data_IF_393824142929
#
_entry.id   IF_393824142929
#
_cell.length_a   1.000
_cell.length_b   1.000
_cell.length_c   1.000
_cell.angle_alpha   90.00
_cell.angle_beta   90.00
_cell.angle_gamma   90.00
#
_symmetry.space_group_name_H-M   'P 1'
#
loop_
_entity.id
_entity.type
_entity.pdbx_description
1 polymer ?
#
# COMPACT_ATOMS: atom_id res chain seq x y z
N UNK A 1 -21.30 -6.38 24.79
CA UNK A 1 -23.07 -6.53 23.70
C UNK A 1 -22.29 -5.66 22.55
N UNK A 2 -22.11 -6.45 21.06
CA UNK A 2 -21.34 -4.99 20.50
C UNK A 2 -22.81 -5.12 19.82
N UNK A 3 -23.01 -3.97 19.47
CA UNK A 3 -24.49 -3.57 18.66
C UNK A 3 -24.17 -3.61 16.26
N UNK A 4 -25.57 -4.37 16.27
CA UNK A 4 -25.48 -4.89 15.35
C UNK A 4 -25.37 -3.91 14.06
N UNK A 5 -24.82 -2.51 14.42
CA UNK A 5 -24.35 -1.36 13.67
C UNK A 5 -23.24 -1.49 12.76
N UNK A 6 -22.30 -2.05 13.77
CA UNK A 6 -20.45 -2.03 13.43
C UNK A 6 -20.69 -2.92 12.21
N UNK A 7 -21.12 -4.30 12.13
CA UNK A 7 -21.10 -5.35 11.25
C UNK A 7 -21.11 -4.65 9.91
N UNK A 8 -22.39 -3.81 9.88
CA UNK A 8 -22.90 -3.26 8.37
C UNK A 8 -22.02 -2.14 7.89
N UNK A 9 -21.64 -1.40 8.89
CA UNK A 9 -20.30 -0.75 8.15
C UNK A 9 -19.46 -0.82 7.75
N UNK A 10 -18.54 -1.81 8.61
CA UNK A 10 -17.34 -2.60 8.13
C UNK A 10 -17.46 -3.43 6.91
N UNK A 11 -18.81 -4.19 6.22
CA UNK A 11 -19.07 -4.48 5.33
C UNK A 11 -19.02 -3.87 4.15
N UNK A 12 -19.69 -2.45 4.29
CA UNK A 12 -19.60 -1.63 3.34
C UNK A 12 -18.37 -1.00 2.97
N UNK A 13 -17.64 -0.77 4.12
CA UNK A 13 -16.26 -0.12 3.72
C UNK A 13 -15.31 -1.43 3.25
N UNK A 14 -15.44 -2.29 3.13
CA UNK A 14 -14.20 -3.32 2.97
C UNK A 14 -14.82 -3.82 1.25
N UNK A 15 -15.74 -3.76 0.98
CA UNK A 15 -16.84 -3.57 -0.49
C UNK A 15 -16.29 -2.47 -1.04
N UNK A 16 -16.30 -0.89 -0.64
CA UNK A 16 -15.71 0.15 -1.55
C UNK A 16 -14.32 -0.27 -1.79
N UNK A 17 -13.57 -0.62 -0.92
CA UNK A 17 -11.85 -0.67 -1.10
C UNK A 17 -11.69 -2.20 -2.16
N UNK A 18 -12.45 -3.14 -1.79
CA UNK A 18 -12.10 -3.95 -2.89
C UNK A 18 -12.76 -3.45 -4.46
N UNK A 19 -14.07 -2.92 -4.17
CA UNK A 19 -14.26 -2.77 -5.69
C UNK A 19 -13.33 -1.52 -6.50
N UNK A 20 -12.72 -0.85 -5.07
CA UNK A 20 -11.94 0.25 -6.04
C UNK A 20 -10.54 -0.38 -6.55
N UNK A 21 -10.04 -1.64 -6.09
CA UNK A 21 -8.91 -2.49 -6.37
C UNK A 21 -9.66 -3.15 -7.46
N UNK A 22 -10.61 -3.80 -7.11
CA UNK A 22 -10.57 -4.45 -8.87
C UNK A 22 -10.76 -3.40 -9.73
N UNK A 23 -11.59 -2.25 -9.76
CA UNK A 23 -11.10 -1.49 -10.62
C UNK A 23 -9.89 -0.74 -11.22
N UNK A 24 -8.99 -1.14 -10.07
CA UNK A 24 -7.58 -0.39 -10.71
C UNK A 24 -7.11 -1.43 -11.29
N UNK A 25 -7.61 -2.66 -10.86
CA UNK A 25 -6.57 -3.42 -11.55
C UNK A 25 -7.21 -4.20 -13.02
N UNK A 26 -8.54 -3.69 -12.92
CA UNK A 26 -8.91 -3.93 -14.60
C UNK A 26 -8.50 -2.77 -15.85
N UNK A 27 -8.07 -1.27 -14.89
CA UNK A 27 -7.67 -0.06 -15.85
C UNK A 27 -6.03 -0.54 -16.19
N UNK A 28 -5.37 -1.27 -15.25
CA UNK A 28 -4.23 -1.63 -15.26
C UNK A 28 -4.14 -2.28 -16.38
N UNK A 29 -4.96 -3.81 -16.32
CA UNK A 29 -5.21 -4.69 -17.84
C UNK A 29 -4.89 -4.24 -19.00
N UNK A 30 -5.84 -2.96 -18.66
CA UNK A 30 -6.26 -2.13 -20.54
C UNK A 30 -5.04 -1.47 -20.58
N UNK A 31 -3.96 -1.23 -19.57
CA UNK A 31 -2.79 -0.31 -20.26
C UNK A 31 -2.44 -1.17 -20.38
N UNK A 32 -1.95 -2.70 -20.09
CA UNK A 32 -1.12 -3.76 -20.64
C UNK A 32 -1.32 -3.90 -22.14
N UNK A 33 -2.46 -4.72 -22.35
CA UNK A 33 -3.17 -4.88 -23.95
C UNK A 33 -2.76 -3.73 -24.20
N UNK A 34 -3.66 -2.23 -24.55
CA UNK A 34 -2.94 -1.11 -25.16
C UNK A 34 -1.19 -0.72 -25.29
N UNK A 35 -0.25 -1.32 -24.18
CA UNK A 35 0.80 -1.26 -24.90
C UNK A 35 1.61 -2.03 -25.81
N UNK A 36 0.73 -3.23 -25.57
CA UNK A 36 1.02 -4.98 -26.34
C UNK A 36 0.97 -4.45 -28.01
N UNK A 37 -0.88 -3.55 -27.95
CA UNK A 37 -0.88 -3.24 -29.24
C UNK A 37 -0.07 -2.17 -30.03
N UNK A 38 0.19 -0.82 -29.28
CA UNK A 38 0.33 -0.21 -29.80
C UNK A 38 1.87 0.12 -30.09
N UNK A 39 2.89 -0.86 -29.01
CA UNK A 39 4.36 -0.56 -28.96
C UNK A 39 4.87 -1.97 -29.83
N UNK A 40 3.58 -3.28 -29.63
CA UNK A 40 3.83 -4.61 -29.96
C UNK A 40 5.19 -4.89 -29.02
N UNK A 41 5.27 -6.32 -28.27
CA UNK A 41 5.70 -6.78 -27.19
C UNK A 41 7.16 -7.29 -27.67
N UNK A 42 8.04 -5.30 -27.53
CA UNK A 42 9.29 -5.53 -28.20
C UNK A 42 10.29 -5.88 -26.68
N UNK A 43 11.58 -6.11 -26.51
CA UNK A 43 12.25 -6.55 -25.53
C UNK A 43 12.76 -5.40 -24.71
N UNK A 44 11.96 -4.54 -25.56
CA UNK A 44 12.54 -3.06 -24.73
C UNK A 44 11.58 -2.76 -24.16
N UNK A 45 10.00 -2.75 -24.39
CA UNK A 45 8.87 -2.51 -23.99
C UNK A 45 9.02 -2.87 -22.53
N UNK A 46 9.38 -4.54 -22.73
CA UNK A 46 9.12 -5.58 -21.23
C UNK A 46 10.50 -5.29 -20.44
N UNK A 47 11.75 -4.51 -20.76
CA UNK A 47 12.66 -4.00 -19.90
C UNK A 47 11.94 -2.82 -19.20
N UNK A 48 11.44 -2.02 -19.99
CA UNK A 48 10.68 -0.90 -19.42
C UNK A 48 9.64 -0.86 -18.22
N UNK A 49 8.91 -2.03 -18.76
CA UNK A 49 8.36 -2.29 -17.48
C UNK A 49 8.64 -2.90 -16.03
N UNK A 50 9.73 -3.84 -16.79
CA UNK A 50 10.46 -4.30 -15.38
C UNK A 50 10.98 -3.37 -14.79
N UNK A 51 11.59 -2.47 -15.35
CA UNK A 51 12.21 -1.21 -14.79
C UNK A 51 11.45 -0.45 -13.59
N UNK A 52 10.12 -0.18 -14.54
CA UNK A 52 9.49 0.61 -13.78
C UNK A 52 8.36 -0.08 -12.34
N UNK A 53 7.93 -1.54 -12.71
CA UNK A 53 7.41 -2.25 -11.63
C UNK A 53 8.48 -3.11 -10.56
N UNK A 54 9.51 -2.90 -10.86
CA UNK A 54 10.46 -3.78 -9.78
C UNK A 54 10.16 -2.53 -8.75
N UNK A 55 10.78 -1.72 -8.31
CA UNK A 55 10.57 -0.43 -7.34
C UNK A 55 8.92 -1.12 -6.95
N UNK A 56 8.28 -0.84 -7.45
CA UNK A 56 7.16 -1.33 -6.66
C UNK A 56 6.46 -2.52 -6.07
N UNK A 57 7.22 -3.65 -6.73
CA UNK A 57 7.20 -4.80 -6.19
C UNK A 57 8.35 -4.84 -4.92
N UNK A 58 8.92 -4.62 -5.38
CA UNK A 58 9.86 -3.84 -3.42
C UNK A 58 9.13 -3.11 -2.42
N UNK A 59 8.42 -2.21 -3.13
CA UNK A 59 7.43 -0.86 -2.25
C UNK A 59 6.38 -2.13 -1.22
N UNK A 60 5.71 -2.65 -2.22
CA UNK A 60 4.41 -3.36 -1.74
C UNK A 60 5.00 -4.54 -1.24
N UNK A 61 6.07 -5.53 -1.20
CA UNK A 61 6.66 -6.63 -0.10
C UNK A 61 6.65 -5.96 1.25
N UNK A 62 7.46 -4.67 1.18
CA UNK A 62 8.38 -4.17 2.28
C UNK A 62 7.07 -3.15 3.15
N UNK A 63 6.26 -2.41 2.62
CA UNK A 63 5.17 -1.28 3.13
C UNK A 63 4.05 -2.31 3.71
N UNK A 64 3.47 -3.30 2.51
CA UNK A 64 2.31 -4.20 2.13
C UNK A 64 2.50 -5.04 3.12
N UNK A 65 3.82 -5.57 2.90
CA UNK A 65 3.69 -7.36 3.72
C UNK A 65 4.44 -6.97 5.34
N UNK A 66 5.87 -6.61 5.16
CA UNK A 66 6.70 -6.93 6.58
C UNK A 66 6.18 -5.75 7.19
N UNK A 67 6.24 -4.38 6.65
CA UNK A 67 6.25 -3.27 7.58
C UNK A 67 4.61 -3.23 8.22
N UNK A 68 3.31 -3.83 7.40
CA UNK A 68 2.02 -3.75 7.71
C UNK A 68 1.68 -4.81 8.79
N UNK A 69 2.76 -5.80 8.44
CA UNK A 69 2.33 -7.16 9.48
C UNK A 69 3.08 -6.83 10.84
N UNK A 70 4.13 -5.46 11.09
CA UNK A 70 4.68 -5.88 12.41
C UNK A 70 4.33 -4.35 12.71
N UNK A 71 4.47 -2.98 12.26
CA UNK A 71 4.23 -2.08 12.46
C UNK A 71 2.68 -1.28 12.89
N UNK A 72 0.95 -2.39 12.28
CA UNK A 72 -0.12 -2.16 13.07
C UNK A 72 -0.12 -2.85 14.28
N UNK A 73 0.33 -4.18 14.37
CA UNK A 73 0.05 -4.95 15.81
C UNK A 73 0.69 -3.84 16.59
N UNK A 74 2.02 -3.63 16.54
CA UNK A 74 2.86 -2.36 17.58
C UNK A 74 2.67 -1.20 17.81
N UNK A 75 1.83 -0.47 16.49
CA UNK A 75 0.94 0.79 17.03
C UNK A 75 -0.58 0.45 18.16
N UNK A 76 -0.96 -0.69 17.89
CA UNK A 76 -2.06 -0.56 18.35
C UNK A 76 -1.80 -1.01 19.42
N UNK A 77 -0.64 -1.31 19.97
CA UNK A 77 -0.84 -2.13 21.35
C UNK A 77 0.11 -0.78 22.09
N UNK A 78 0.70 -0.04 21.75
CA UNK A 78 1.19 1.62 22.07
C UNK A 78 -0.09 2.12 22.18
N UNK A 79 -0.78 2.02 21.68
CA UNK A 79 -1.93 3.34 21.76
C UNK A 79 -3.20 2.49 23.01
N UNK A 80 -3.76 1.09 22.94
CA UNK A 80 -3.92 0.57 24.19
C UNK A 80 -3.70 0.75 25.43
N UNK A 81 -1.94 1.15 25.71
CA UNK A 81 -1.35 1.12 26.43
C UNK A 81 -1.41 2.56 26.89
N UNK A 82 -2.01 3.74 26.38
CA UNK A 82 -2.54 4.94 26.37
C UNK A 82 -0.78 5.81 26.40
N UNK A 83 0.00 5.52 26.29
CA UNK A 83 1.22 6.17 26.14
C UNK A 83 1.41 6.65 25.15
N UNK A 84 1.07 8.01 24.91
CA UNK A 84 0.98 9.02 24.15
C UNK A 84 2.61 9.27 23.54
N UNK A 85 3.52 9.35 24.44
CA UNK A 85 5.29 9.49 24.01
C UNK A 85 5.71 8.84 23.53
N UNK A 86 5.08 6.97 23.28
CA UNK A 86 5.84 6.49 22.42
C UNK A 86 5.20 5.81 21.28
N UNK A 87 3.98 6.52 20.88
CA UNK A 87 3.39 7.38 19.64
C UNK A 87 4.03 8.12 18.54
N UNK A 88 4.32 9.11 19.55
CA UNK A 88 5.26 10.57 19.41
C UNK A 88 5.99 10.06 18.85
N UNK A 89 7.18 9.55 19.19
CA UNK A 89 8.23 8.79 18.94
C UNK A 89 8.44 8.12 17.82
N UNK A 90 7.64 7.09 17.67
CA UNK A 90 7.44 6.44 16.16
C UNK A 90 6.56 7.20 15.10
N UNK A 91 5.97 8.19 15.27
CA UNK A 91 5.51 8.63 14.27
C UNK A 91 6.58 10.26 13.84
N UNK A 92 7.51 10.84 14.68
CA UNK A 92 8.45 11.30 14.45
C UNK A 92 9.50 11.20 13.26
N UNK A 93 10.22 9.70 13.91
CA UNK A 93 10.67 8.66 13.60
C UNK A 93 10.46 8.04 12.06
N UNK A 94 9.03 7.91 11.99
CA UNK A 94 8.76 8.12 10.57
C UNK A 94 8.82 9.15 9.66
N UNK A 95 8.27 9.91 10.10
CA UNK A 95 8.29 11.73 9.23
C UNK A 95 10.17 12.16 9.03
N UNK A 96 10.92 11.53 10.14
CA UNK A 96 12.22 12.18 10.01
C UNK A 96 12.86 11.24 8.74
N UNK A 97 12.80 9.77 8.89
CA UNK A 97 12.93 8.63 7.83
C UNK A 97 12.40 8.71 6.44
N UNK A 98 11.14 9.08 6.50
CA UNK A 98 10.12 9.23 4.95
C UNK A 98 10.76 10.48 4.39
N UNK A 99 11.32 11.80 5.23
CA UNK A 99 11.85 12.63 4.42
C UNK A 99 13.16 12.54 3.88
N UNK A 100 13.92 12.03 4.56
CA UNK A 100 15.42 11.65 4.63
C UNK A 100 15.63 11.01 3.17
N UNK A 101 15.00 9.95 2.84
CA UNK A 101 14.38 8.83 1.85
C UNK A 101 14.36 9.91 0.27
N UNK A 102 13.26 10.83 1.23
CA UNK A 102 12.65 11.48 -0.56
C UNK A 102 13.66 12.37 -0.74
N UNK A 103 14.72 12.97 0.06
CA UNK A 103 15.71 13.52 0.20
C UNK A 103 16.79 13.38 -0.55
N UNK A 104 17.12 11.82 -0.57
CA UNK A 104 18.28 11.04 -1.14
C UNK A 104 17.85 10.60 -2.94
N UNK A 105 16.25 9.98 -2.80
CA UNK A 105 15.57 9.55 -3.86
C UNK A 105 15.98 11.29 -5.27
#
# INVERSE_FOLDING_TARGET
MATPEGSQTLWRANLIVACGTALSRVTGLIRIIVFGVMIGQTALADAYDAANNAPNVVYELLLGGVLAASLVPLFTRYIQDGDDDSVNAISSFAVVALATITALA
#
